data_IF_309683215011
#
_entry.id   IF_309683215011
#
_cell.length_a   1.000
_cell.length_b   1.000
_cell.length_c   1.000
_cell.angle_alpha   90.00
_cell.angle_beta   90.00
_cell.angle_gamma   90.00
#
_symmetry.space_group_name_H-M   'P 1'
#
loop_
_entity.id
_entity.type
_entity.pdbx_description
1 polymer ?
#
# COMPACT_ATOMS: atom_id res chain seq x y z
N UNK A 1 -16.18 10.86 6.55
CA UNK A 1 -15.87 10.61 5.48
C UNK A 1 -14.94 9.08 5.35
N UNK A 2 -15.03 8.24 5.94
CA UNK A 2 -14.16 7.30 6.71
C UNK A 2 -14.28 5.49 5.89
N UNK A 3 -16.06 5.38 6.06
CA UNK A 3 -15.85 3.87 5.21
C UNK A 3 -15.93 3.38 4.10
N UNK A 4 -16.23 4.43 3.31
CA UNK A 4 -16.32 3.98 1.76
C UNK A 4 -14.54 3.90 1.54
N UNK A 5 -13.63 4.04 2.19
CA UNK A 5 -12.50 4.04 2.11
C UNK A 5 -11.51 2.68 3.04
N UNK A 6 -12.14 1.84 3.57
CA UNK A 6 -11.39 0.75 3.94
C UNK A 6 -11.26 -0.47 3.20
N UNK A 7 -10.46 -0.51 2.67
CA UNK A 7 -10.71 -2.38 2.39
C UNK A 7 -11.07 -3.57 3.24
N UNK A 8 -11.88 -4.30 2.82
CA UNK A 8 -12.44 -5.29 3.86
C UNK A 8 -11.20 -6.25 3.81
N UNK A 9 -10.35 -6.13 3.79
CA UNK A 9 -8.88 -7.07 3.78
C UNK A 9 -8.11 -6.61 4.12
N UNK A 10 -6.77 -7.08 5.05
CA UNK A 10 -5.44 -7.06 5.00
C UNK A 10 -4.35 -6.86 3.87
N UNK A 11 -3.92 -5.93 3.62
CA UNK A 11 -2.92 -5.63 2.15
C UNK A 11 -1.57 -5.06 3.10
N UNK A 12 -0.13 -5.98 2.40
CA UNK A 12 0.93 -5.91 2.99
C UNK A 12 1.23 -4.47 3.30
N UNK A 13 1.72 -3.64 3.63
CA UNK A 13 1.89 -2.41 3.75
C UNK A 13 3.03 -1.76 2.80
N UNK A 14 3.91 -2.95 2.32
CA UNK A 14 5.15 -2.89 1.43
C UNK A 14 4.32 -2.84 0.03
N UNK A 15 3.37 -3.40 -0.16
CA UNK A 15 2.83 -3.73 -1.63
C UNK A 15 2.22 -2.38 -1.62
N UNK A 16 1.80 -1.30 -0.66
CA UNK A 16 0.78 -0.32 -0.79
C UNK A 16 1.96 0.86 -1.62
N UNK A 17 3.06 0.95 -0.60
CA UNK A 17 4.16 1.79 -0.64
C UNK A 17 4.80 1.76 -1.64
N UNK A 18 5.17 0.12 -2.71
CA UNK A 18 5.83 0.29 -3.76
C UNK A 18 5.00 0.59 -4.85
N UNK A 19 3.50 0.47 -4.57
CA UNK A 19 2.82 0.93 -5.52
C UNK A 19 2.27 2.10 -6.06
N UNK A 20 1.97 3.13 -4.88
CA UNK A 20 1.24 4.40 -4.80
C UNK A 20 2.17 5.37 -5.27
N UNK A 21 3.70 4.98 -5.54
CA UNK A 21 4.05 6.08 -6.58
C UNK A 21 4.28 5.88 -7.81
N UNK A 22 3.72 4.79 -8.22
CA UNK A 22 3.97 4.14 -9.65
C UNK A 22 2.60 4.81 -10.34
N UNK A 23 1.44 4.86 -9.58
CA UNK A 23 -0.16 5.31 -9.66
C UNK A 23 0.13 6.62 -9.74
N UNK A 24 0.34 7.25 -8.60
CA UNK A 24 1.25 9.10 -8.91
C UNK A 24 2.37 9.52 -10.22
N UNK A 25 3.13 8.57 -10.15
CA UNK A 25 3.88 9.26 -11.57
C UNK A 25 2.81 8.69 -13.24
N UNK A 26 2.33 8.26 -13.12
CA UNK A 26 1.40 7.67 -14.19
C UNK A 26 0.66 8.88 -14.42
N UNK A 27 -0.13 9.68 -13.56
CA UNK A 27 -1.05 10.63 -13.47
C UNK A 27 -0.30 11.68 -13.46
N UNK A 28 1.03 12.32 -12.49
CA UNK A 28 1.69 13.57 -13.17
C UNK A 28 3.05 12.84 -13.05
N UNK A 29 3.86 13.19 -14.12
CA UNK A 29 5.24 12.36 -14.50
C UNK A 29 6.06 12.91 -14.13
N UNK A 30 6.05 14.29 -13.70
CA UNK A 30 7.18 15.13 -13.14
C UNK A 30 7.32 14.89 -11.95
N UNK A 31 6.44 14.22 -10.98
CA UNK A 31 6.10 13.74 -9.90
C UNK A 31 8.22 13.15 -9.48
N UNK A 32 8.71 13.75 -8.25
CA UNK A 32 9.94 13.19 -7.83
C UNK A 32 9.86 12.45 -6.51
N UNK A 33 10.37 11.14 -6.73
CA UNK A 33 9.95 10.09 -5.74
C UNK A 33 11.29 9.77 -4.99
N UNK A 34 10.83 9.60 -3.60
CA UNK A 34 12.03 9.53 -2.48
C UNK A 34 11.86 8.71 -1.35
N UNK A 35 13.11 7.62 -1.79
CA UNK A 35 12.51 6.88 -0.30
C UNK A 35 12.74 7.76 0.90
N UNK A 36 11.49 7.07 1.64
CA UNK A 36 11.92 7.56 3.58
C UNK A 36 12.85 6.47 3.88
N UNK A 37 14.35 6.98 4.46
CA UNK A 37 15.24 6.66 5.28
C UNK A 37 14.67 5.49 6.76
N UNK A 38 14.17 6.93 7.33
CA UNK A 38 13.25 6.40 8.80
C UNK A 38 12.14 7.71 8.51
N UNK A 39 11.11 6.59 9.61
CA UNK A 39 9.88 7.78 9.97
C UNK A 39 9.77 7.25 11.38
N UNK A 40 9.80 8.54 12.19
CA UNK A 40 9.17 8.79 13.46
C UNK A 40 7.51 8.82 13.30
N UNK A 41 7.14 7.91 14.31
CA UNK A 41 5.77 8.35 14.50
C UNK A 41 5.14 8.40 16.33
N UNK A 42 4.50 9.44 16.38
CA UNK A 42 4.40 9.96 17.97
C UNK A 42 3.24 10.54 17.96
N UNK A 43 2.09 9.83 18.89
CA UNK A 43 0.69 10.10 19.31
C UNK A 43 0.56 10.19 20.97
N UNK A 44 -0.35 11.40 20.78
CA UNK A 44 -0.92 12.04 22.04
C UNK A 44 -0.16 12.40 23.22
N UNK A 45 0.81 13.51 22.48
CA UNK A 45 1.33 14.57 23.09
C UNK A 45 1.08 16.52 22.99
N UNK A 46 1.74 17.07 22.46
CA UNK A 46 2.23 18.41 21.84
C UNK A 46 1.03 18.56 20.87
N UNK A 47 1.10 17.37 20.32
CA UNK A 47 -0.07 17.48 18.81
C UNK A 47 0.07 16.41 18.81
N UNK A 48 -1.72 16.31 18.20
CA UNK A 48 -2.35 14.78 18.81
C UNK A 48 -1.32 13.95 17.58
N UNK A 49 -1.10 14.07 16.97
CA UNK A 49 -0.24 12.76 15.60
C UNK A 49 0.87 13.73 14.92
N UNK A 50 2.35 12.88 15.16
CA UNK A 50 3.50 13.68 14.41
C UNK A 50 3.93 12.61 13.95
N UNK A 51 4.33 12.91 12.34
CA UNK A 51 5.03 11.90 11.61
C UNK A 51 6.33 12.77 10.82
N UNK A 52 7.49 12.26 11.36
CA UNK A 52 8.71 13.27 11.19
C UNK A 52 9.44 11.60 9.91
N UNK A 53 9.47 12.24 9.08
CA UNK A 53 10.70 11.01 7.71
C UNK A 53 12.19 11.85 7.42
N UNK A 54 13.08 11.32 7.51
CA UNK A 54 14.21 11.68 7.30
C UNK A 54 14.47 10.75 5.71
N UNK A 55 15.18 11.80 4.97
CA UNK A 55 16.03 11.77 3.37
C UNK A 55 17.31 11.74 3.31
N UNK A 56 18.14 10.84 2.50
CA UNK A 56 19.30 11.17 1.95
C UNK A 56 20.51 11.48 3.15
N UNK A 57 20.61 10.50 3.97
CA UNK A 57 21.63 10.10 5.22
C UNK A 57 21.17 11.57 6.53
N UNK A 58 19.68 11.56 6.61
CA UNK A 58 19.40 12.82 7.43
C UNK A 58 19.73 14.06 6.98
N UNK A 59 20.15 14.38 5.65
CA UNK A 59 20.84 15.77 5.38
C UNK A 59 19.02 16.45 4.83
N UNK A 60 18.23 15.97 4.85
CA UNK A 60 16.47 16.23 4.36
C UNK A 60 15.50 16.09 4.99
N UNK A 61 14.64 16.76 5.70
CA UNK A 61 13.10 15.92 6.93
C UNK A 61 12.20 16.64 6.28
N UNK A 62 10.95 15.76 6.62
CA UNK A 62 9.88 16.62 6.40
C UNK A 62 8.72 15.63 7.73
N UNK A 63 7.90 16.69 8.00
CA UNK A 63 6.77 16.97 9.24
C UNK A 63 5.85 16.83 8.51
N UNK A 64 4.86 15.81 9.03
CA UNK A 64 3.59 15.54 9.24
C UNK A 64 2.95 15.37 9.99
N UNK A 65 2.05 16.20 10.59
CA UNK A 65 0.82 16.19 12.11
C UNK A 65 -0.66 16.18 11.33
N UNK A 66 -1.40 16.19 12.54
CA UNK A 66 -2.53 16.45 12.53
C UNK A 66 -2.91 16.71 13.73
N UNK A 67 -4.08 17.72 14.15
CA UNK A 67 -4.08 18.02 15.68
C UNK A 67 -5.47 19.30 15.35
N UNK A 68 -6.49 18.83 15.90
CA UNK A 68 -7.47 20.52 15.76
C UNK A 68 -6.99 21.68 16.66
N UNK A 69 -6.55 21.42 17.50
CA UNK A 69 -5.83 22.71 18.70
C UNK A 69 -4.47 22.56 18.61
N UNK A 70 -3.68 22.48 17.97
CA UNK A 70 -1.75 22.63 18.47
C UNK A 70 -1.44 23.75 19.47
N UNK A 71 -0.28 22.57 20.15
CA UNK A 71 0.73 23.95 20.61
C UNK A 71 1.63 24.35 19.43
N UNK A 72 1.18 25.50 19.49
CA UNK A 72 1.70 26.45 18.31
C UNK A 72 3.31 27.07 18.52
N UNK A 73 3.51 26.65 19.96
CA UNK A 73 4.95 26.79 20.47
C UNK A 73 5.64 25.89 20.18
N UNK A 74 4.94 24.98 20.86
CA UNK A 74 6.01 23.33 20.45
C UNK A 74 5.69 22.87 18.75
N UNK A 75 4.58 22.88 17.80
CA UNK A 75 5.03 23.07 16.41
C UNK A 75 5.81 23.86 15.83
N UNK A 76 6.13 25.09 16.46
CA UNK A 76 6.81 26.30 15.51
C UNK A 76 8.54 25.26 16.09
N UNK A 77 8.25 24.78 17.19
CA UNK A 77 9.67 24.39 17.61
C UNK A 77 9.95 23.13 17.10
N UNK A 78 9.38 22.20 16.63
CA UNK A 78 9.10 20.89 15.82
C UNK A 78 9.50 21.35 14.19
N UNK A 79 8.97 22.22 13.63
CA UNK A 79 8.71 22.62 12.05
C UNK A 79 10.65 23.15 12.02
N UNK A 80 10.66 23.89 13.13
CA UNK A 80 11.96 24.66 13.41
C UNK A 80 13.84 24.08 12.78
N UNK A 81 13.01 22.43 13.94
CA UNK A 81 14.32 22.03 13.84
C UNK A 81 14.70 20.86 12.41
N UNK A 82 15.99 21.03 12.24
CA UNK A 82 16.97 20.09 10.93
C UNK A 82 18.14 19.14 12.00
N UNK A 83 17.57 18.12 12.28
CA UNK A 83 18.37 17.15 13.15
C UNK A 83 19.18 16.81 12.00
N UNK A 84 20.68 16.70 12.28
CA UNK A 84 21.56 15.86 11.81
C UNK A 84 21.50 14.64 12.12
N UNK A 85 21.95 13.15 11.68
CA UNK A 85 22.60 12.34 12.02
C UNK A 85 23.12 11.84 13.41
N UNK A 86 24.12 12.98 13.88
CA UNK A 86 24.16 12.92 15.13
C UNK A 86 23.62 13.33 16.15
N UNK A 87 22.20 14.71 15.86
CA UNK A 87 21.29 14.63 16.76
C UNK A 87 20.34 13.87 16.74
N UNK A 88 20.24 12.81 15.76
CA UNK A 88 18.61 12.12 16.28
C UNK A 88 18.85 11.49 17.28
N UNK A 89 19.60 10.59 17.61
CA UNK A 89 19.46 10.04 19.25
C UNK A 89 19.15 10.74 19.81
N UNK A 90 19.32 12.13 20.32
CA UNK A 90 18.39 13.32 21.43
C UNK A 90 17.25 13.37 20.89
N UNK A 91 17.02 14.05 19.38
CA UNK A 91 15.73 13.77 19.19
C UNK A 91 14.46 12.71 19.23
N UNK A 92 14.98 11.95 19.70
CA UNK A 92 14.32 10.66 18.87
C UNK A 92 14.07 10.10 20.79
N UNK A 93 14.71 10.78 21.87
CA UNK A 93 15.04 10.58 23.45
C UNK A 93 13.66 11.88 23.75
N UNK A 94 13.86 13.02 23.15
CA UNK A 94 12.76 14.12 23.40
C UNK A 94 11.11 13.88 23.05
N UNK A 95 10.89 12.73 21.72
CA UNK A 95 9.75 12.87 21.42
C UNK A 95 9.31 11.56 22.27
N UNK A 96 10.13 10.22 22.96
CA UNK A 96 9.81 9.93 23.58
C UNK A 96 9.23 10.18 25.08
N UNK A 97 9.50 11.72 25.17
CA UNK A 97 9.48 12.70 26.37
C UNK A 97 8.25 13.48 26.67
N UNK A 98 8.11 13.37 25.50
CA UNK A 98 6.81 14.34 25.27
C UNK A 98 5.38 13.42 24.67
N UNK A 99 5.52 12.50 23.82
CA UNK A 99 4.71 11.52 23.49
C UNK A 99 4.14 10.17 24.62
N UNK A 100 3.11 10.22 24.51
CA UNK A 100 2.81 8.97 25.49
C UNK A 100 3.24 7.24 24.45
N UNK A 101 2.37 7.53 22.72
CA UNK A 101 2.94 6.80 22.00
C UNK A 101 3.74 7.30 21.49
N UNK A 102 5.15 6.29 20.85
CA UNK A 102 6.62 6.45 20.16
C UNK A 102 7.12 4.86 19.27
N UNK A 103 6.50 5.16 17.80
CA UNK A 103 7.68 4.17 17.16
C UNK A 103 8.69 4.29 15.78
N UNK A 104 9.22 3.86 15.38
CA UNK A 104 9.92 3.95 13.86
C UNK A 104 9.91 3.02 13.02
N UNK A 105 10.17 3.66 11.83
CA UNK A 105 10.09 2.42 10.70
C UNK A 105 10.43 3.31 9.62
N UNK A 106 10.93 2.18 8.64
CA UNK A 106 11.31 2.79 7.22
C UNK A 106 10.90 2.71 6.38
N UNK A 107 9.25 2.20 6.01
CA UNK A 107 8.53 1.80 4.83
C UNK A 107 8.10 3.14 4.64
N UNK A 108 8.16 3.93 3.54
CA UNK A 108 7.76 4.50 3.28
C UNK A 108 8.23 5.15 2.27
N UNK A 109 7.50 6.91 1.27
CA UNK A 109 7.92 7.40 0.31
C UNK A 109 7.24 8.77 0.87
N UNK A 110 8.03 9.75 -0.02
CA UNK A 110 8.09 11.03 0.24
C UNK A 110 7.92 11.16 -1.42
N UNK A 111 6.99 12.02 -2.14
CA UNK A 111 6.13 12.85 -3.38
C UNK A 111 6.96 13.81 -3.49
N UNK A 112 7.56 14.45 -4.39
CA UNK A 112 7.96 16.11 -4.57
C UNK A 112 7.06 16.34 -5.73
N UNK A 113 6.30 17.43 -5.37
CA UNK A 113 5.90 18.26 -6.76
C UNK A 113 6.81 19.61 -6.69
N UNK A 114 7.71 19.53 -8.16
CA UNK A 114 8.44 20.56 -8.39
C UNK A 114 7.39 21.52 -9.35
N UNK A 115 7.70 22.87 -8.58
CA UNK A 115 7.32 24.26 -8.84
C UNK A 115 8.12 24.21 -10.38
N UNK A 116 7.39 24.16 -11.28
CA UNK A 116 7.28 24.42 -13.01
C UNK A 116 7.80 26.01 -13.43
N UNK A 117 6.90 26.79 -12.73
CA UNK A 117 7.52 28.29 -12.93
C UNK A 117 8.80 28.77 -12.13
N UNK A 118 9.66 28.10 -11.53
CA UNK A 118 10.17 28.65 -10.91
C UNK A 118 11.75 27.78 -10.98
N UNK A 119 11.92 26.49 -12.23
CA UNK A 119 12.95 25.69 -12.39
C UNK A 119 13.45 25.97 -11.66
N UNK A 120 14.40 24.66 -10.95
CA UNK A 120 15.74 25.03 -9.77
C UNK A 120 15.12 25.66 -8.32
N UNK A 121 14.23 25.77 -8.52
CA UNK A 121 13.66 26.56 -6.65
C UNK A 121 13.15 25.47 -5.85
N UNK A 122 13.52 24.65 -5.08
CA UNK A 122 13.06 23.22 -4.18
C UNK A 122 11.44 23.23 -3.82
N UNK A 123 10.90 21.35 -4.17
CA UNK A 123 9.75 21.89 -4.16
C UNK A 123 8.79 22.20 -3.16
N UNK A 124 7.60 22.76 -3.42
CA UNK A 124 7.27 23.74 -2.59
C UNK A 124 5.71 22.72 -1.71
N UNK A 125 5.61 21.69 -2.60
CA UNK A 125 4.59 20.60 -1.78
C UNK A 125 4.91 19.46 -1.87
N UNK A 126 5.06 18.37 -0.32
CA UNK A 126 5.51 16.93 -0.33
C UNK A 126 4.18 16.37 0.13
N UNK A 127 4.10 15.14 -0.36
CA UNK A 127 2.98 13.81 -0.33
C UNK A 127 3.97 12.91 0.78
N UNK A 128 3.86 12.29 1.98
CA UNK A 128 4.29 11.30 2.32
C UNK A 128 3.27 10.43 2.66
N UNK A 129 3.50 9.51 1.99
CA UNK A 129 2.82 7.89 2.45
C UNK A 129 3.65 7.10 3.09
N UNK A 130 3.42 6.47 3.91
CA UNK A 130 3.93 5.72 4.58
C UNK A 130 3.41 4.73 5.54
N UNK A 131 3.79 3.53 6.08
CA UNK A 131 3.46 2.67 6.82
C UNK A 131 3.53 3.73 8.49
N UNK A 132 2.54 2.97 9.32
CA UNK A 132 2.67 4.17 11.11
C UNK A 132 2.93 2.51 11.52
N UNK A 133 3.64 2.18 12.04
CA UNK A 133 4.27 1.33 12.95
C UNK A 133 3.13 1.07 13.90
N UNK A 134 2.58 2.23 14.64
CA UNK A 134 1.97 2.11 16.02
C UNK A 134 0.17 1.57 15.57
N UNK A 135 -0.46 1.74 14.42
CA UNK A 135 -1.14 1.50 14.07
C UNK A 135 -1.74 -0.13 13.26
N UNK A 136 -0.30 -0.13 12.20
CA UNK A 136 -0.20 -1.18 11.76
C UNK A 136 -0.95 -0.42 10.22
N UNK A 137 -1.16 1.00 9.57
CA UNK A 137 -1.92 1.33 8.38
C UNK A 137 -1.34 1.85 8.00
N UNK A 138 -1.56 2.31 6.77
CA UNK A 138 -0.52 3.68 5.98
C UNK A 138 -1.31 4.76 6.29
N UNK A 139 -0.17 5.98 6.88
CA UNK A 139 -0.68 7.44 6.78
C UNK A 139 -0.28 7.84 5.40
N UNK A 140 -1.01 8.83 5.17
CA UNK A 140 -1.00 9.80 4.12
C UNK A 140 -1.04 11.35 4.13
N UNK A 141 -0.09 12.36 4.07
CA UNK A 141 -0.18 13.67 4.51
C UNK A 141 0.30 14.38 3.77
N UNK A 142 -0.10 15.75 3.54
CA UNK A 142 0.23 16.84 2.86
C UNK A 142 1.25 18.04 3.43
N UNK A 143 2.53 18.40 3.23
CA UNK A 143 2.99 19.05 4.02
C UNK A 143 3.43 20.49 2.61
N UNK A 144 3.79 21.84 3.20
CA UNK A 144 4.55 23.41 2.33
C UNK A 144 5.18 23.25 2.87
N UNK A 145 6.41 23.59 2.04
CA UNK A 145 7.35 24.58 2.62
C UNK A 145 7.91 25.25 1.63
N UNK A 146 7.88 26.98 2.75
CA UNK A 146 7.82 27.13 4.05
C UNK A 146 6.26 26.94 4.28
N UNK A 147 5.82 26.61 5.74
CA UNK A 147 4.42 26.69 5.69
C UNK A 147 3.98 27.64 5.96
N UNK A 148 4.72 28.91 6.74
CA UNK A 148 3.66 30.28 6.39
C UNK A 148 3.25 30.94 4.81
N UNK A 149 3.62 30.03 4.48
CA UNK A 149 2.95 29.93 2.85
C UNK A 149 2.46 29.13 1.82
N UNK A 150 1.93 27.98 2.85
CA UNK A 150 0.88 27.21 2.86
C UNK A 150 -0.08 27.52 1.57
N UNK A 151 -0.76 28.20 2.09
CA UNK A 151 -2.13 28.54 1.04
C UNK A 151 -1.55 28.40 -0.10
N UNK A 152 -0.93 29.66 -0.72
CA UNK A 152 -0.61 30.20 -1.76
C UNK A 152 0.56 29.27 -2.90
N UNK A 153 1.41 28.33 -1.62
CA UNK A 153 1.81 26.97 -2.22
C UNK A 153 1.12 25.84 -2.67
N UNK A 154 -0.18 26.10 -2.35
CA UNK A 154 -1.36 24.68 -2.76
C UNK A 154 -2.10 25.26 -3.73
N UNK A 155 -1.81 26.82 -3.86
CA UNK A 155 -2.45 27.24 -5.15
C UNK A 155 -1.92 27.29 -5.83
N UNK A 156 -0.71 27.25 -5.87
CA UNK A 156 0.05 27.40 -7.19
C UNK A 156 0.49 25.44 -7.60
N UNK A 157 0.80 24.50 -7.17
CA UNK A 157 0.67 23.36 -6.93
C UNK A 157 -0.48 23.00 -8.06
N UNK A 158 -1.70 23.02 -7.06
CA UNK A 158 -3.42 23.01 -7.95
C UNK A 158 -3.01 23.29 -9.30
N UNK A 159 -2.17 24.18 -9.32
CA UNK A 159 -2.29 24.47 -11.17
C UNK A 159 -1.95 23.40 -11.75
N UNK A 160 -0.63 22.74 -11.32
CA UNK A 160 0.31 21.62 -11.61
C UNK A 160 -0.11 20.64 -12.13
N UNK A 161 -1.39 19.84 -10.56
CA UNK A 161 -1.90 18.38 -10.96
C UNK A 161 -2.56 18.47 -11.33
N UNK A 162 -2.89 17.14 -12.06
CA UNK A 162 -4.00 16.71 -13.06
C UNK A 162 -5.43 17.34 -12.48
N UNK A 163 -5.98 17.06 -10.93
CA UNK A 163 -7.22 16.95 -10.32
C UNK A 163 -7.60 18.56 -10.06
N UNK A 164 -6.21 19.79 -10.47
CA UNK A 164 -6.40 21.27 -10.18
C UNK A 164 -6.64 21.11 -8.87
N UNK A 165 -6.23 20.14 -7.29
CA UNK A 165 -5.99 20.40 -6.29
C UNK A 165 -5.17 19.55 -5.74
N UNK A 166 -4.70 19.20 -4.73
CA UNK A 166 -3.51 18.37 -4.74
C UNK A 166 -4.03 17.38 -3.46
N UNK A 167 -5.10 17.52 -2.60
CA UNK A 167 -5.82 17.15 -2.10
C UNK A 167 -6.66 16.01 -2.51
N UNK A 168 -7.75 16.45 -3.74
CA UNK A 168 -8.12 15.68 -4.44
C UNK A 168 -7.43 14.87 -5.39
N UNK A 169 -6.17 15.69 -6.12
CA UNK A 169 -5.20 14.23 -6.74
C UNK A 169 -4.67 13.18 -5.51
N UNK A 170 -4.41 13.43 -4.32
CA UNK A 170 -3.78 12.28 -3.75
C UNK A 170 -4.78 11.12 -3.22
N UNK A 171 -6.34 12.17 -3.37
CA UNK A 171 -7.72 11.30 -2.77
C UNK A 171 -7.73 10.00 -3.90
N UNK A 172 -7.72 10.58 -4.93
CA UNK A 172 -7.78 10.20 -6.39
C UNK A 172 -6.74 8.82 -6.61
N UNK A 173 -5.59 8.86 -6.36
CA UNK A 173 -4.70 7.91 -6.33
C UNK A 173 -4.96 6.80 -5.28
N UNK A 174 -5.26 7.08 -4.05
CA UNK A 174 -5.55 6.51 -2.95
C UNK A 174 -6.48 5.64 -3.36
N UNK A 175 -7.73 6.30 -4.45
CA UNK A 175 -8.81 5.52 -4.55
C UNK A 175 -8.35 4.48 -5.48
N UNK A 176 -7.32 4.95 -6.60
CA UNK A 176 -6.71 3.96 -7.85
C UNK A 176 -5.86 2.71 -7.01
N UNK A 177 -5.06 3.17 -5.99
CA UNK A 177 -4.23 1.70 -5.24
C UNK A 177 -5.14 0.71 -4.95
N UNK A 178 -6.08 1.24 -4.08
CA UNK A 178 -7.49 0.46 -3.70
C UNK A 178 -8.40 -0.12 -4.45
N UNK A 179 -8.57 -0.22 -5.58
CA UNK A 179 -9.13 -0.27 -6.70
C UNK A 179 -8.46 -1.56 -7.37
N UNK A 180 -7.27 -1.28 -7.53
CA UNK A 180 -5.99 -2.03 -8.02
C UNK A 180 -5.87 -3.30 -7.37
N UNK A 181 -5.88 -3.11 -5.66
CA UNK A 181 -5.83 -3.89 -4.62
C UNK A 181 -6.77 -4.84 -4.71
N UNK A 182 -7.59 -4.27 -4.56
CA UNK A 182 -9.52 -5.29 -4.92
C UNK A 182 -9.37 -6.07 -5.67
N UNK A 183 -9.32 -5.43 -7.39
CA UNK A 183 -9.62 -6.26 -8.59
C UNK A 183 -8.26 -7.50 -8.63
N UNK A 184 -7.09 -7.04 -7.94
CA UNK A 184 -5.88 -8.51 -7.81
C UNK A 184 -6.47 -9.21 -7.05
N UNK A 185 -6.86 -9.10 -5.40
CA UNK A 185 -7.18 -9.83 -4.73
C UNK A 185 -8.87 -10.71 -5.13
N UNK A 186 -9.23 -10.14 -5.54
CA UNK A 186 -10.70 -9.97 -6.40
C UNK A 186 -10.47 -11.54 -7.51
N UNK A 187 -9.64 -11.12 -8.10
CA UNK A 187 -8.66 -12.05 -9.10
C UNK A 187 -8.64 -13.09 -8.73
N UNK A 188 -8.15 -13.54 -7.46
CA UNK A 188 -7.62 -14.81 -6.92
C UNK A 188 -8.78 -15.59 -6.51
N UNK A 189 -10.05 -15.11 -6.15
CA UNK A 189 -11.42 -15.49 -5.49
C UNK A 189 -12.12 -16.18 -6.97
N UNK A 190 -12.86 -17.71 -6.01
CA UNK A 190 -13.92 -17.57 -6.92
C UNK A 190 -15.05 -17.44 -5.90
N UNK A 191 -16.25 -17.42 -5.45
CA UNK A 191 -17.10 -17.65 -5.21
C UNK A 191 -18.06 -18.63 -5.48
N UNK A 192 -18.06 -19.80 -4.43
CA UNK A 192 -19.37 -21.26 -4.64
C UNK A 192 -18.47 -22.36 -4.47
N UNK A 193 -18.96 -23.38 -4.06
CA UNK A 193 -18.23 -24.54 -3.62
C UNK A 193 -17.94 -25.26 -4.96
N UNK A 194 -16.24 -25.30 -5.33
CA UNK A 194 -16.11 -25.85 -6.16
C UNK A 194 -15.67 -27.64 -6.30
N UNK A 195 -16.10 -28.13 -5.07
CA UNK A 195 -15.20 -29.52 -4.56
C UNK A 195 -15.82 -30.43 -5.85
N UNK A 196 -17.13 -30.37 -5.81
CA UNK A 196 -18.05 -30.99 -6.82
C UNK A 196 -17.37 -30.97 -8.42
N UNK A 197 -16.91 -30.30 -8.64
CA UNK A 197 -15.93 -29.69 -9.75
C UNK A 197 -14.74 -30.62 -10.30
N UNK A 198 -14.02 -30.29 -8.69
CA UNK A 198 -12.41 -30.83 -8.62
C UNK A 198 -12.70 -32.63 -8.66
N UNK A 199 -13.67 -32.92 -7.73
CA UNK A 199 -13.91 -34.48 -7.65
C UNK A 199 -14.62 -35.04 -8.75
N UNK A 200 -14.86 -34.58 -10.00
CA UNK A 200 -15.17 -35.24 -11.46
C UNK A 200 -14.20 -34.75 -12.48
N UNK A 201 -13.25 -34.15 -12.74
CA UNK A 201 -11.63 -34.06 -13.05
C UNK A 201 -10.49 -34.66 -12.36
N UNK A 202 -10.71 -35.65 -13.26
CA UNK A 202 -9.50 -37.12 -13.06
C UNK A 202 -8.06 -36.62 -12.65
N UNK A 203 -7.79 -35.32 -13.42
CA UNK A 203 -6.50 -34.60 -13.28
C UNK A 203 -6.00 -33.34 -12.10
N UNK A 204 -7.32 -33.04 -11.20
CA UNK A 204 -7.39 -32.31 -10.11
C UNK A 204 -7.03 -33.65 -8.60
N UNK A 205 -6.23 -32.94 -8.16
CA UNK A 205 -5.81 -34.34 -6.58
C UNK A 205 -5.21 -33.31 -5.47
N UNK A 206 -6.09 -33.56 -4.18
CA UNK A 206 -5.90 -33.20 -3.29
C UNK A 206 -4.27 -33.90 -3.00
N UNK A 207 -3.73 -32.62 -2.90
CA UNK A 207 -2.22 -32.83 -2.68
C UNK A 207 -2.09 -32.33 -0.88
N UNK A 208 -3.22 -31.98 -0.01
CA UNK A 208 -2.26 -31.62 1.04
C UNK A 208 -3.77 -30.86 1.83
N UNK A 209 -3.27 -30.90 3.25
CA UNK A 209 -3.99 -29.56 3.86
C UNK A 209 -2.89 -28.89 4.25
N UNK A 210 -2.92 -27.52 4.44
CA UNK A 210 -2.23 -26.40 4.52
C UNK A 210 -2.49 -24.70 4.85
N UNK A 211 -1.63 -24.25 5.37
CA UNK A 211 -2.02 -22.95 5.55
C UNK A 211 -1.85 -22.20 4.11
N UNK A 212 -2.75 -21.46 3.52
CA UNK A 212 -2.87 -20.72 2.40
C UNK A 212 -1.10 -19.69 2.33
N UNK A 213 -0.52 -19.59 1.84
CA UNK A 213 0.65 -18.96 1.56
C UNK A 213 0.38 -17.44 1.10
N UNK A 214 2.07 -16.50 1.44
CA UNK A 214 1.67 -15.27 1.06
C UNK A 214 1.33 -14.75 -0.49
N UNK A 215 1.00 -14.05 -1.28
CA UNK A 215 0.63 -13.61 -2.11
C UNK A 215 -0.34 -14.52 -3.23
N UNK A 216 -1.39 -15.18 -2.60
CA UNK A 216 -2.46 -15.50 -3.45
C UNK A 216 -3.28 -14.22 -3.01
N UNK A 217 -4.14 -14.55 -1.63
CA UNK A 217 -5.16 -13.19 -1.72
C UNK A 217 -4.99 -13.14 0.15
N UNK A 218 -4.84 -11.85 0.08
CA UNK A 218 -4.04 -11.55 1.62
C UNK A 218 -4.83 -11.28 2.50
N UNK A 219 -6.72 -11.36 2.26
CA UNK A 219 -7.43 -11.89 3.41
C UNK A 219 -7.32 -13.45 3.72
N UNK A 220 -6.91 -13.73 2.98
CA UNK A 220 -7.21 -15.33 3.51
C UNK A 220 -5.64 -15.91 3.65
N UNK A 221 -4.04 -15.27 3.38
CA UNK A 221 -3.45 -15.30 4.00
C UNK A 221 -3.28 -16.22 5.88
N UNK A 222 -2.57 -17.20 5.66
CA UNK A 222 -2.19 -17.89 6.89
C UNK A 222 -3.58 -18.94 6.89
N UNK A 223 -4.90 -18.73 6.30
CA UNK A 223 -5.70 -19.49 7.00
C UNK A 223 -5.64 -21.40 6.71
N UNK A 224 -6.11 -22.12 7.27
CA UNK A 224 -5.93 -23.59 6.80
C UNK A 224 -6.58 -23.51 5.81
N UNK A 225 -6.33 -24.72 4.52
CA UNK A 225 -7.17 -25.02 3.24
C UNK A 225 -6.63 -26.23 2.79
N UNK A 226 -7.95 -26.64 2.15
CA UNK A 226 -7.19 -27.90 1.38
C UNK A 226 -6.57 -27.87 0.35
N UNK A 227 -5.59 -27.85 -0.41
CA UNK A 227 -4.78 -27.64 -1.73
C UNK A 227 -5.00 -28.97 -2.64
N UNK A 228 -6.06 -28.57 -3.72
CA UNK A 228 -6.26 -28.63 -4.77
C UNK A 228 -5.00 -28.42 -6.08
N UNK A 229 -4.57 -29.38 -6.88
CA UNK A 229 -3.60 -29.34 -7.82
C UNK A 229 -4.10 -29.96 -8.97
N UNK A 230 -3.69 -29.51 -10.21
CA UNK A 230 -3.84 -29.87 -11.63
C UNK A 230 -2.24 -29.49 -13.06
N UNK A 231 -1.81 -30.39 -13.23
CA UNK A 231 -0.59 -30.11 -13.84
C UNK A 231 -0.90 -29.07 -15.04
N UNK A 232 -0.60 -28.00 -15.36
CA UNK A 232 -0.54 -27.34 -16.50
C UNK A 232 -0.82 -28.15 -18.11
N UNK A 233 -0.17 -28.48 -18.22
CA UNK A 233 -0.27 -29.34 -19.08
C UNK A 233 -1.61 -30.43 -19.55
N UNK A 234 -2.09 -30.56 -18.54
CA UNK A 234 -3.78 -30.74 -18.70
C UNK A 234 -4.73 -30.00 -18.79
N UNK A 235 -4.04 -28.93 -18.90
CA UNK A 235 -5.44 -27.80 -18.93
C UNK A 235 -5.46 -27.37 -20.61
N UNK A 236 -6.55 -27.75 -21.06
CA UNK A 236 -6.40 -27.34 -22.62
C UNK A 236 -6.31 -25.94 -23.48
N UNK A 237 -6.97 -24.90 -22.22
CA UNK A 237 -6.74 -23.21 -22.85
C UNK A 237 -5.66 -22.72 -22.52
N UNK A 238 -4.66 -23.70 -21.41
CA UNK A 238 -3.20 -23.15 -20.77
C UNK A 238 -2.26 -23.78 -21.88
N UNK A 239 -1.30 -22.80 -22.44
CA UNK A 239 -0.02 -22.98 -23.16
C UNK A 239 0.75 -23.25 -22.46
N UNK A 240 1.46 -24.35 -22.39
CA UNK A 240 2.62 -24.51 -20.95
C UNK A 240 2.91 -25.61 -20.52
N UNK A 241 4.37 -26.62 -21.03
CA UNK A 241 4.68 -27.51 -20.23
C UNK A 241 5.03 -28.28 -18.89
N UNK A 242 5.11 -26.86 -18.45
CA UNK A 242 5.46 -27.20 -17.00
C UNK A 242 4.56 -26.14 -15.84
N UNK A 243 4.43 -26.96 -14.52
CA UNK A 243 3.49 -26.34 -13.63
C UNK A 243 2.16 -26.39 -13.10
N UNK A 244 1.35 -25.99 -12.33
CA UNK A 244 -0.11 -26.45 -11.82
C UNK A 244 -0.19 -25.53 -11.14
N UNK A 245 -2.15 -25.76 -11.94
CA UNK A 245 -2.93 -24.50 -11.50
C UNK A 245 -3.23 -25.20 -10.19
N UNK A 246 -3.61 -24.31 -9.21
CA UNK A 246 -3.91 -24.97 -7.70
C UNK A 246 -5.05 -24.44 -7.30
N UNK A 247 -5.98 -24.69 -6.75
CA UNK A 247 -7.34 -24.49 -5.79
C UNK A 247 -7.22 -24.56 -4.63
N UNK A 248 -7.39 -23.65 -3.74
CA UNK A 248 -7.34 -23.51 -2.38
C UNK A 248 -8.83 -23.64 -1.92
N UNK A 249 -9.29 -24.18 -0.87
CA UNK A 249 -10.58 -24.29 -0.51
C UNK A 249 -10.08 -24.07 1.31
N UNK A 250 -10.72 -22.75 1.27
CA UNK A 250 -10.46 -22.35 3.00
C UNK A 250 -11.46 -23.43 3.80
N UNK A 251 -10.91 -24.05 4.75
CA UNK A 251 -11.40 -25.16 5.79
C UNK A 251 -12.99 -24.48 6.21
N UNK A 252 -12.88 -23.41 6.65
CA UNK A 252 -13.47 -22.33 7.44
C UNK A 252 -14.45 -21.91 6.30
N UNK A 253 -14.91 -22.04 5.62
CA UNK A 253 -15.55 -21.15 4.07
C UNK A 253 -15.63 -22.03 2.73
N UNK A 254 -16.28 -23.18 2.86
CA UNK A 254 -16.08 -24.05 1.73
C UNK A 254 -17.10 -23.13 0.26
N UNK A 255 -17.61 -22.13 1.05
CA UNK A 255 -18.27 -21.27 -0.62
C UNK A 255 -17.24 -20.57 -1.10
N UNK A 256 -15.89 -20.35 -0.72
CA UNK A 256 -15.01 -19.57 -1.42
C UNK A 256 -14.06 -20.40 -1.67
N UNK A 257 -13.22 -20.21 -2.76
CA UNK A 257 -11.80 -20.49 -3.22
C UNK A 257 -11.13 -19.65 -3.68
N UNK A 258 -9.91 -20.22 -3.61
CA UNK A 258 -8.92 -19.25 -4.55
C UNK A 258 -8.17 -20.40 -5.65
N UNK A 259 -7.66 -19.71 -6.47
CA UNK A 259 -7.22 -19.57 -7.34
C UNK A 259 -5.87 -19.49 -7.89
N UNK A 260 -4.62 -20.28 -7.98
CA UNK A 260 -3.09 -19.60 -7.98
C UNK A 260 -2.66 -20.32 -9.03
N UNK A 261 -1.51 -20.13 -9.71
CA UNK A 261 -0.95 -20.89 -10.46
C UNK A 261 0.60 -20.86 -10.23
N UNK A 262 1.34 -22.03 -10.45
CA UNK A 262 2.69 -22.06 -10.06
C UNK A 262 3.56 -21.11 -11.32
N UNK A 263 4.91 -20.80 -11.23
CA UNK A 263 5.71 -20.16 -12.39
C UNK A 263 5.60 -21.64 -13.51
N UNK A 264 5.46 -21.06 -15.13
CA UNK A 264 5.55 -21.47 -15.99
C UNK A 264 6.02 -21.07 -17.22
N UNK A 265 5.59 -21.44 -18.29
CA UNK A 265 6.66 -21.24 -19.34
C UNK A 265 4.62 -20.58 -20.15
N UNK A 266 4.26 -19.41 -19.20
CA UNK A 266 2.80 -18.69 -19.06
C UNK A 266 2.53 -17.86 -18.55
N UNK A 267 1.91 -16.94 -19.13
CA UNK A 267 1.28 -15.56 -18.48
C UNK A 267 0.69 -15.82 -16.97
N UNK A 268 0.89 -15.81 -15.97
CA UNK A 268 -0.10 -16.04 -14.45
C UNK A 268 -0.90 -15.66 -14.76
N UNK A 269 -1.19 -14.03 -15.21
CA UNK A 269 -2.37 -13.21 -14.99
C UNK A 269 -3.33 -13.96 -15.62
N UNK A 270 -3.12 -13.95 -16.97
CA UNK A 270 -4.15 -14.61 -17.83
C UNK A 270 -4.31 -16.29 -17.38
N UNK A 271 -3.18 -16.96 -16.62
CA UNK A 271 -3.65 -18.48 -17.10
C UNK A 271 -5.06 -18.58 -15.23
N UNK A 272 -4.43 -17.26 -14.43
CA UNK A 272 -5.55 -17.35 -13.34
C UNK A 272 -6.69 -16.85 -13.80
N UNK A 273 -7.10 -16.12 -14.39
CA UNK A 273 -8.23 -15.45 -15.41
C UNK A 273 -8.83 -16.19 -16.01
N UNK A 274 -8.41 -17.33 -16.65
CA UNK A 274 -8.67 -18.50 -17.47
C UNK A 274 -9.48 -19.16 -16.57
N UNK A 275 -8.67 -19.91 -15.40
CA UNK A 275 -8.79 -20.79 -14.83
C UNK A 275 -10.35 -20.47 -14.00
N UNK A 276 -9.58 -19.26 -13.18
CA UNK A 276 -11.45 -18.40 -12.19
C UNK A 276 -12.40 -18.85 -13.38
N UNK A 277 -12.19 -18.10 -14.40
CA UNK A 277 -13.64 -18.14 -15.51
C UNK A 277 -14.14 -19.83 -16.09
N UNK A 278 -13.45 -20.63 -15.94
CA UNK A 278 -13.58 -22.09 -16.26
C UNK A 278 -14.15 -22.65 -15.19
N UNK A 279 -13.71 -22.84 -14.22
CA UNK A 279 -14.07 -23.33 -13.15
C UNK A 279 -15.77 -22.42 -12.40
N UNK A 280 -15.59 -21.12 -12.96
CA UNK A 280 -16.68 -20.18 -12.17
C UNK A 280 -18.24 -20.49 -12.64
N UNK A 281 -18.09 -20.86 -14.40
CA UNK A 281 -18.91 -20.92 -15.27
C UNK A 281 -19.35 -22.50 -15.04
N UNK A 282 -18.96 -23.60 -14.12
CA UNK A 282 -19.01 -25.22 -14.16
C UNK A 282 -20.00 -25.74 -13.23
N UNK A 283 -19.19 -24.27 -11.97
CA UNK A 283 -20.16 -23.98 -10.73
C UNK A 283 -21.96 -23.18 -11.08
N UNK A 284 -22.03 -22.47 -11.79
CA UNK A 284 -23.50 -22.25 -11.81
C UNK A 284 -24.11 -23.04 -12.56
#
# INVERSE_FOLDING_TARGET
>A
MTSELQLDFDVDPEIQVERFPKIVREEYPSARIRHVEEILVANDGPVDYLGWVALEGYQEHCFFYKDDDPDRETLRWLISITPQESDMPRLKRVLQQLYDEYAEGDLGVLIEIPDSYLPGSGPKANIGFYHNPLTDEINSGIITTPIDQQDRILEDVAKLVPARDLETFVLNATRTLRTELREEAERHLIQGNVSAVLERDDHFRLETTREIPDGIHSGYTGTEAELWQKPVSRVEFLSGAQGFVQIWIPISEEEISLVSVTRGEFDPKTAVDDVRQTVSETIQ
#
